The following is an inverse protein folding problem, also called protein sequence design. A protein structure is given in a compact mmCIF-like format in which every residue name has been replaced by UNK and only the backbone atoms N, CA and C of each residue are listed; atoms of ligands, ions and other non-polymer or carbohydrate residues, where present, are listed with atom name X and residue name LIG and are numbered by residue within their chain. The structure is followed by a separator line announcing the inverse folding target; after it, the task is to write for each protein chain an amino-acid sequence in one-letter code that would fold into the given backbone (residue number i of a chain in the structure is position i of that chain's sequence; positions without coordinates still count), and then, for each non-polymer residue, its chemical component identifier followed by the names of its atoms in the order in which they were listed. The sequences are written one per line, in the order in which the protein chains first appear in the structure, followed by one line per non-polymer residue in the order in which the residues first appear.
data_IF_083516813704
#
_entry.id   IF_083516813704
#
_cell.length_a   1.000
_cell.length_b   1.000
_cell.length_c   1.000
_cell.angle_alpha   90.00
_cell.angle_beta   90.00
_cell.angle_gamma   90.00
#
_symmetry.space_group_name_H-M   'P 1'
#
loop_
_entity.id
_entity.type
_entity.pdbx_description
1 polymer ?
#
# COMPACT_ATOMS: atom_id res chain seq x y z
N UNK A 1 -29.91 10.92 -0.51
CA UNK A 1 -28.99 11.88 -0.73
C UNK A 1 -27.56 10.79 -1.65
N UNK A 2 -27.27 10.66 -2.75
CA UNK A 2 -26.12 10.42 -3.47
C UNK A 2 -25.23 11.13 -3.13
N UNK A 3 -24.14 10.99 -2.70
CA UNK A 3 -22.40 12.12 -3.31
C UNK A 3 -21.84 11.13 -4.08
N UNK A 4 -22.06 12.12 -5.25
CA UNK A 4 -20.80 11.50 -6.48
C UNK A 4 -19.27 11.97 -5.89
N UNK A 5 -18.83 10.67 -6.62
CA UNK A 5 -17.34 10.81 -6.72
C UNK A 5 -16.86 11.43 -8.22
N UNK A 6 -16.24 12.65 -7.90
CA UNK A 6 -15.62 13.26 -8.80
C UNK A 6 -13.74 13.00 -8.73
N UNK A 7 -13.96 12.41 -10.20
CA UNK A 7 -12.67 11.78 -11.02
C UNK A 7 -12.08 13.20 -11.68
N UNK A 8 -11.40 13.82 -11.01
CA UNK A 8 -10.10 14.90 -11.74
C UNK A 8 -9.70 14.16 -12.99
N UNK A 9 -10.51 14.49 -14.44
CA UNK A 9 -9.49 14.58 -15.58
C UNK A 9 -8.76 15.76 -16.06
N UNK A 10 -6.86 15.72 -16.38
CA UNK A 10 -6.25 16.75 -16.64
C UNK A 10 -6.51 16.75 -18.69
N UNK A 11 -6.87 17.55 -18.72
CA UNK A 11 -7.56 17.81 -20.51
C UNK A 11 -6.62 18.60 -21.00
N UNK A 12 -5.60 18.07 -21.98
CA UNK A 12 -4.47 18.96 -22.77
C UNK A 12 -5.33 19.74 -23.67
N UNK A 13 -5.54 20.80 -24.11
CA UNK A 13 -5.94 21.72 -24.46
C UNK A 13 -5.12 21.79 -25.69
N UNK A 14 -5.69 21.17 -26.74
CA UNK A 14 -5.58 22.00 -28.04
C UNK A 14 -6.47 22.81 -29.24
N UNK A 15 -5.81 24.04 -29.40
CA UNK A 15 -6.36 25.19 -30.06
C UNK A 15 -6.89 24.78 -31.42
N UNK A 16 -8.42 25.33 -31.32
CA UNK A 16 -8.52 26.00 -32.79
C UNK A 16 -9.96 26.52 -33.17
N UNK A 17 -9.51 27.62 -34.29
CA UNK A 17 -9.68 29.00 -34.09
C UNK A 17 -11.14 28.89 -35.29
N UNK A 18 -12.12 29.92 -35.07
CA UNK A 18 -12.60 30.97 -36.07
C UNK A 18 -14.30 31.09 -35.78
N UNK A 19 -14.92 31.98 -36.03
CA UNK A 19 -16.20 32.49 -36.20
C UNK A 19 -17.31 31.91 -35.95
N UNK A 20 -18.09 32.68 -35.81
CA UNK A 20 -19.15 33.75 -36.27
C UNK A 20 -20.58 33.95 -36.09
N UNK A 21 -21.14 34.84 -35.42
CA UNK A 21 -22.59 34.96 -36.46
C UNK A 21 -23.94 35.38 -35.16
N UNK A 22 -24.27 36.99 -35.38
CA UNK A 22 -25.07 37.55 -34.67
C UNK A 22 -26.07 37.44 -35.17
N UNK A 23 -27.42 37.24 -34.80
CA UNK A 23 -29.19 37.78 -35.07
C UNK A 23 -29.79 37.32 -34.06
N UNK A 24 -30.50 37.79 -33.39
CA UNK A 24 -31.83 39.15 -33.18
C UNK A 24 -33.08 38.61 -33.79
N UNK A 25 -33.94 38.47 -32.67
CA UNK A 25 -35.27 38.90 -32.98
C UNK A 25 -36.65 38.49 -33.46
N UNK A 26 -37.78 37.83 -33.02
CA UNK A 26 -39.22 37.59 -33.11
C UNK A 26 -39.98 36.91 -32.91
N UNK A 27 -40.66 37.54 -31.92
CA UNK A 27 -42.08 37.80 -31.32
C UNK A 27 -43.21 37.06 -32.29
N UNK A 28 -43.41 35.77 -31.60
CA UNK A 28 -45.36 35.35 -32.11
C UNK A 28 -46.37 34.62 -30.67
N UNK A 29 -47.48 34.91 -31.00
CA UNK A 29 -48.13 34.04 -29.46
C UNK A 29 -48.90 33.29 -30.34
N UNK A 30 -49.26 32.35 -29.27
CA UNK A 30 -50.89 31.78 -28.87
C UNK A 30 -51.16 30.39 -29.73
N UNK A 31 -51.27 29.64 -28.26
CA UNK A 31 -52.27 28.82 -28.04
C UNK A 31 -52.43 27.14 -28.66
N UNK A 32 -52.47 26.45 -27.46
CA UNK A 32 -53.22 25.24 -27.96
C UNK A 32 -51.98 23.91 -26.55
N UNK A 33 -52.57 23.76 -25.20
CA UNK A 33 -52.04 22.25 -24.93
C UNK A 33 -53.17 21.03 -25.42
N UNK A 34 -52.85 20.12 -25.06
CA UNK A 34 -51.37 19.43 -24.16
C UNK A 34 -51.23 17.73 -24.86
N UNK A 35 -49.82 17.27 -24.91
CA UNK A 35 -49.70 15.99 -25.58
C UNK A 35 -47.88 15.63 -24.44
N UNK A 36 -48.44 15.07 -23.67
CA UNK A 36 -46.78 14.97 -22.96
C UNK A 36 -46.43 13.53 -23.49
N UNK A 37 -45.97 13.09 -24.38
CA UNK A 37 -45.37 11.90 -24.75
C UNK A 37 -43.94 12.03 -24.75
N UNK A 38 -43.41 11.20 -23.46
CA UNK A 38 -42.02 11.12 -23.49
C UNK A 38 -41.25 10.67 -24.48
N UNK A 39 -40.35 11.40 -25.39
CA UNK A 39 -39.64 10.74 -26.13
C UNK A 39 -38.23 9.97 -25.59
N UNK A 40 -38.54 8.68 -25.44
CA UNK A 40 -37.24 7.85 -24.91
C UNK A 40 -36.24 8.06 -25.89
N UNK A 41 -34.77 9.41 -25.83
CA UNK A 41 -33.76 9.89 -26.13
C UNK A 41 -32.95 8.53 -25.82
N UNK A 42 -32.44 7.00 -26.37
CA UNK A 42 -31.49 6.48 -26.31
C UNK A 42 -29.99 7.44 -26.55
N UNK A 43 -29.22 7.56 -25.30
CA UNK A 43 -27.85 7.72 -24.96
C UNK A 43 -26.56 6.83 -25.84
N UNK A 44 -25.81 7.24 -26.43
CA UNK A 44 -24.95 6.65 -26.90
C UNK A 44 -23.85 6.18 -25.85
N UNK A 45 -23.67 5.31 -24.87
CA UNK A 45 -22.81 5.42 -23.97
C UNK A 45 -22.36 4.09 -24.69
N UNK A 46 -21.16 3.67 -25.28
CA UNK A 46 -19.83 2.46 -25.39
C UNK A 46 -19.80 1.93 -24.22
N UNK A 47 -20.09 0.73 -24.26
CA UNK A 47 -19.90 -0.43 -23.42
C UNK A 47 -18.19 -0.69 -23.03
N UNK A 48 -18.45 -0.20 -21.38
CA UNK A 48 -17.19 -0.82 -20.80
C UNK A 48 -16.62 -2.32 -20.81
N UNK A 49 -15.62 -2.25 -20.98
CA UNK A 49 -15.33 -3.93 -20.93
C UNK A 49 -15.10 -4.67 -19.92
N UNK A 50 -16.03 -5.89 -19.79
CA UNK A 50 -15.91 -6.36 -18.56
C UNK A 50 -14.47 -7.07 -17.79
N UNK A 51 -14.36 -7.32 -16.77
CA UNK A 51 -12.97 -7.48 -16.84
C UNK A 51 -12.47 -9.25 -16.89
N UNK A 52 -14.14 -9.82 -17.07
CA UNK A 52 -13.89 -11.15 -18.06
C UNK A 52 -13.43 -11.63 -19.00
N UNK A 53 -12.44 -10.77 -19.68
CA UNK A 53 -11.55 -11.01 -21.30
C UNK A 53 -10.61 -11.36 -21.44
N UNK A 54 -9.73 -10.58 -19.84
CA UNK A 54 -7.69 -10.53 -20.38
C UNK A 54 -7.41 -11.63 -19.84
N UNK A 55 -7.47 -13.09 -19.38
CA UNK A 55 -7.10 -13.85 -18.98
C UNK A 55 -7.60 -15.42 -18.73
N UNK A 56 -7.89 -15.92 -20.16
CA UNK A 56 -7.81 -17.37 -20.43
C UNK A 56 -6.68 -17.48 -21.17
N UNK A 57 -5.92 -18.49 -20.90
CA UNK A 57 -4.70 -19.17 -20.94
C UNK A 57 -4.49 -20.00 -19.68
N UNK A 58 -3.51 -20.97 -20.30
CA UNK A 58 -3.04 -21.95 -18.97
C UNK A 58 -3.69 -23.18 -18.38
N UNK A 59 -4.40 -23.84 -18.43
CA UNK A 59 -4.39 -25.18 -18.07
C UNK A 59 -3.03 -25.67 -17.59
N UNK A 60 -3.20 -26.45 -16.21
CA UNK A 60 -1.75 -27.36 -15.87
C UNK A 60 -1.24 -28.60 -17.01
N UNK A 61 -0.22 -28.35 -17.82
CA UNK A 61 -0.04 -29.82 -17.65
C UNK A 61 0.59 -30.38 -17.11
N UNK A 62 0.19 -31.86 -17.01
CA UNK A 62 0.87 -33.16 -15.81
C UNK A 62 2.19 -33.03 -16.33
N UNK A 63 2.96 -33.20 -15.27
CA UNK A 63 3.81 -34.21 -15.50
C UNK A 63 4.80 -34.12 -13.69
N UNK A 64 4.73 -35.81 -13.45
CA UNK A 64 5.25 -35.68 -12.04
C UNK A 64 6.99 -36.30 -12.71
N UNK A 65 7.82 -35.44 -11.57
CA UNK A 65 9.42 -36.17 -11.47
C UNK A 65 9.68 -36.93 -10.26
N UNK A 66 9.51 -38.92 -10.72
CA UNK A 66 10.44 -39.72 -9.84
C UNK A 66 11.05 -39.02 -8.45
N UNK A 67 11.04 -39.99 -7.20
CA UNK A 67 11.77 -40.49 -6.08
C UNK A 67 13.17 -40.79 -6.62
N UNK A 68 14.36 -40.27 -6.06
CA UNK A 68 15.42 -40.63 -6.03
C UNK A 68 16.30 -40.47 -4.44
N UNK A 69 16.05 -41.82 -3.91
CA UNK A 69 16.69 -41.97 -2.12
C UNK A 69 18.01 -41.93 -2.36
N UNK A 70 18.62 -41.00 -1.80
CA UNK A 70 20.29 -40.79 -1.67
C UNK A 70 20.69 -40.62 -0.10
N UNK A 71 21.61 -41.46 0.56
CA UNK A 71 21.40 -42.22 2.13
C UNK A 71 22.32 -41.14 2.76
N UNK A 72 22.54 -40.65 3.71
CA UNK A 72 22.69 -40.31 5.03
C UNK A 72 24.23 -41.12 4.97
N UNK A 73 25.41 -40.66 5.41
CA UNK A 73 26.35 -40.80 6.13
C UNK A 73 26.99 -39.96 7.12
N UNK A 74 26.46 -40.46 8.08
CA UNK A 74 27.53 -40.13 9.54
C UNK A 74 28.68 -39.86 9.66
N UNK A 75 29.28 -38.44 9.84
CA UNK A 75 30.60 -38.75 10.31
C UNK A 75 31.06 -38.10 11.64
N UNK A 76 31.01 -38.14 12.71
CA UNK A 76 31.73 -37.30 14.20
C UNK A 76 32.89 -36.42 13.51
N UNK A 77 33.45 -35.74 13.71
CA UNK A 77 34.52 -35.28 14.28
C UNK A 77 34.96 -33.82 15.31
N UNK A 78 35.74 -34.78 16.26
CA UNK A 78 35.79 -33.21 17.51
C UNK A 78 36.77 -32.53 17.70
N UNK A 79 36.54 -31.39 18.73
CA UNK A 79 37.69 -30.39 19.01
C UNK A 79 38.86 -29.97 18.19
N UNK A 80 38.96 -28.57 17.76
CA UNK A 80 40.50 -28.02 18.59
C UNK A 80 40.13 -26.61 18.75
N UNK A 81 40.88 -26.36 19.49
CA UNK A 81 40.41 -24.45 20.33
C UNK A 81 41.93 -23.74 19.81
N UNK A 82 41.77 -22.70 20.54
CA UNK A 82 42.55 -21.50 20.21
C UNK A 82 43.30 -20.61 19.08
N UNK A 83 43.86 -19.64 18.76
CA UNK A 83 43.46 -18.26 19.30
C UNK A 83 43.16 -17.16 18.78
N UNK A 84 42.93 -15.76 19.15
CA UNK A 84 42.90 -14.76 18.60
C UNK A 84 43.78 -14.04 17.86
N UNK A 85 43.61 -13.83 16.61
CA UNK A 85 44.62 -12.78 15.75
C UNK A 85 43.75 -11.20 15.53
N UNK A 86 44.53 -10.55 16.23
CA UNK A 86 44.67 -8.61 16.26
C UNK A 86 45.31 -8.40 15.03
N UNK A 87 44.50 -8.56 13.69
CA UNK A 87 45.19 -7.78 12.75
C UNK A 87 44.21 -7.62 10.72
N UNK A 88 43.28 -7.70 11.02
CA UNK A 88 42.90 -7.60 9.86
C UNK A 88 42.28 -5.68 9.57
N UNK A 89 42.97 -5.75 8.52
CA UNK A 89 42.25 -4.25 8.39
C UNK A 89 41.10 -3.72 7.35
N UNK A 90 40.11 -2.69 8.29
CA UNK A 90 39.02 -2.65 8.01
C UNK A 90 38.79 -2.62 6.59
N UNK A 91 37.59 -3.24 6.15
CA UNK A 91 36.89 -3.63 5.06
C UNK A 91 36.61 -1.51 4.90
N UNK A 92 36.34 -1.46 3.51
CA UNK A 92 35.68 0.30 3.46
C UNK A 92 34.45 0.16 3.37
N UNK A 93 34.10 0.82 4.47
CA UNK A 93 32.68 1.25 4.25
C UNK A 93 32.25 1.82 2.53
N UNK A 94 31.26 0.89 2.26
CA UNK A 94 30.38 1.30 1.03
C UNK A 94 30.01 2.25 0.84
N UNK A 95 30.75 3.72 0.59
CA UNK A 95 30.05 5.07 0.11
C UNK A 95 29.15 4.88 -0.87
N UNK A 96 27.72 4.28 -0.31
CA UNK A 96 26.76 4.32 -1.85
C UNK A 96 25.45 4.63 -1.05
N UNK A 97 25.57 5.54 0.10
CA UNK A 97 23.77 6.51 0.12
C UNK A 97 24.39 7.53 -1.10
N UNK A 98 23.62 7.23 -1.88
CA UNK A 98 23.23 8.44 -2.80
C UNK A 98 22.08 9.65 -1.88
N UNK A 99 22.64 10.47 -1.67
CA UNK A 99 22.70 12.17 -1.77
C UNK A 99 21.00 12.28 -1.09
N UNK A 100 20.66 11.95 0.34
CA UNK A 100 19.48 12.47 0.69
C UNK A 100 19.45 13.77 1.30
N UNK A 101 20.45 14.82 0.44
CA UNK A 101 20.93 16.01 0.83
C UNK A 101 19.91 17.27 -0.14
N UNK A 102 18.94 17.10 -0.53
CA UNK A 102 18.44 18.17 -0.84
C UNK A 102 17.25 18.15 0.51
N UNK A 103 17.68 18.83 1.48
CA UNK A 103 17.57 19.14 2.49
C UNK A 103 15.86 18.80 2.92
N UNK A 104 15.26 17.94 3.54
CA UNK A 104 14.36 17.87 5.11
C UNK A 104 14.74 19.30 6.11
N UNK A 105 14.51 20.10 5.99
CA UNK A 105 14.85 21.14 7.06
C UNK A 105 14.39 20.63 8.15
N UNK A 106 15.02 20.17 8.99
CA UNK A 106 14.90 20.10 10.80
C UNK A 106 14.00 21.31 11.45
N UNK A 107 14.19 22.64 10.97
CA UNK A 107 13.50 23.43 11.00
C UNK A 107 11.65 24.34 10.13
N UNK A 108 11.80 23.81 8.92
CA UNK A 108 10.89 24.21 8.05
C UNK A 108 10.15 23.41 7.67
N UNK A 109 10.64 22.24 7.31
CA UNK A 109 10.08 20.69 6.99
C UNK A 109 10.03 20.82 5.49
N UNK A 110 9.02 19.60 4.79
CA UNK A 110 8.79 19.63 3.50
C UNK A 110 7.82 19.24 3.28
N UNK A 111 6.68 19.90 2.64
CA UNK A 111 5.56 19.23 2.16
C UNK A 111 5.60 18.44 0.78
N UNK A 112 4.91 17.17 1.12
CA UNK A 112 4.99 15.87 1.04
C UNK A 112 2.81 15.27 0.42
N UNK A 113 2.96 15.33 -0.59
CA UNK A 113 1.55 14.40 -1.34
C UNK A 113 1.17 13.19 -0.07
N UNK A 114 -0.15 13.12 0.34
CA UNK A 114 -0.32 12.24 1.28
C UNK A 114 -1.58 11.49 0.96
N UNK A 115 -0.92 9.76 0.38
CA UNK A 115 -2.25 8.78 0.76
C UNK A 115 -2.20 7.82 1.56
N UNK A 116 -2.95 6.86 1.52
CA UNK A 116 -3.39 5.98 2.56
C UNK A 116 -2.95 4.87 2.33
N UNK A 117 -2.89 3.24 2.64
CA UNK A 117 -2.54 2.30 2.40
C UNK A 117 -3.03 1.61 3.57
N UNK A 118 -3.63 0.29 3.53
CA UNK A 118 -3.76 -0.68 4.70
C UNK A 118 -3.75 -2.05 4.04
N UNK A 119 -3.84 -2.85 5.00
CA UNK A 119 -3.96 -4.62 4.39
C UNK A 119 -5.49 -5.15 4.03
N UNK A 120 -5.76 -5.71 3.12
CA UNK A 120 -6.92 -6.49 2.75
C UNK A 120 -7.57 -7.35 4.18
N UNK A 121 -8.17 -6.58 4.91
CA UNK A 121 -8.81 -7.77 6.23
C UNK A 121 -10.12 -8.31 5.58
N UNK A 122 -10.05 -9.92 6.05
CA UNK A 122 -10.89 -10.57 5.67
C UNK A 122 -12.34 -10.33 6.53
N UNK A 123 -13.69 -10.38 5.92
CA UNK A 123 -14.42 -10.30 7.12
C UNK A 123 -15.04 -11.73 7.66
N UNK A 124 -15.51 -11.69 8.67
CA UNK A 124 -15.85 -12.72 9.32
C UNK A 124 -16.94 -14.08 8.47
N UNK A 125 -17.39 -13.26 7.63
CA UNK A 125 -18.81 -13.71 7.10
C UNK A 125 -18.53 -13.85 5.26
N UNK A 126 -17.30 -13.41 5.26
CA UNK A 126 -16.61 -13.48 3.37
C UNK A 126 -17.10 -14.87 3.29
N UNK A 127 -17.66 -14.63 1.78
CA UNK A 127 -17.99 -16.17 1.45
C UNK A 127 -16.82 -16.60 0.88
N UNK A 128 -16.77 -18.31 0.79
CA UNK A 128 -16.20 -19.28 0.13
C UNK A 128 -16.19 -19.17 -1.81
N UNK A 129 -15.80 -18.53 -2.07
CA UNK A 129 -15.80 -18.30 -3.55
C UNK A 129 -15.08 -19.09 -4.43
N UNK A 130 -13.58 -18.62 -4.04
CA UNK A 130 -12.33 -18.99 -4.40
C UNK A 130 -10.96 -19.60 -3.55
N UNK A 131 -10.49 -20.37 -4.53
CA UNK A 131 -9.43 -21.05 -3.48
C UNK A 131 -7.68 -19.88 -3.92
N UNK A 132 -7.44 -19.72 -2.51
CA UNK A 132 -6.20 -19.23 -2.40
C UNK A 132 -4.92 -20.43 -2.02
N UNK A 133 -3.91 -20.43 -3.39
CA UNK A 133 -3.24 -20.88 -2.91
C UNK A 133 -1.89 -20.68 -3.07
N UNK A 134 -0.75 -21.16 -2.22
CA UNK A 134 0.98 -20.70 -1.93
C UNK A 134 1.20 -20.74 -3.74
N UNK A 135 2.61 -20.04 -3.66
CA UNK A 135 3.56 -20.65 -4.96
C UNK A 135 3.65 -21.61 -5.37
N UNK A 136 3.26 -22.70 -4.53
CA UNK A 136 3.93 -24.23 -4.42
C UNK A 136 2.42 -24.87 -5.02
N UNK A 137 1.46 -24.14 -5.23
CA UNK A 137 0.10 -24.80 -5.34
C UNK A 137 -0.84 -25.03 -3.84
N UNK A 138 -0.08 -25.34 -3.13
CA UNK A 138 -0.72 -25.63 -1.57
C UNK A 138 -1.94 -25.03 -1.27
N UNK A 139 -2.67 -25.20 -1.11
CA UNK A 139 -4.20 -24.63 -0.35
C UNK A 139 -3.95 -23.88 1.10
N UNK A 140 -4.36 -22.73 0.97
CA UNK A 140 -4.22 -21.88 2.23
C UNK A 140 -5.41 -21.60 2.72
N UNK A 141 -6.66 -20.90 2.19
CA UNK A 141 -7.74 -20.78 2.49
C UNK A 141 -8.69 -20.62 1.33
N UNK A 142 -10.05 -20.13 1.80
CA UNK A 142 -11.21 -19.90 0.73
C UNK A 142 -11.54 -18.53 1.01
N UNK A 143 -11.72 -17.95 0.09
CA UNK A 143 -11.65 -16.59 -0.09
C UNK A 143 -13.00 -15.65 -0.71
N UNK A 144 -13.96 -14.88 -1.35
CA UNK A 144 -14.53 -14.06 -1.61
C UNK A 144 -13.74 -13.79 -2.56
N UNK A 145 -14.28 -13.60 -3.94
CA UNK A 145 -13.69 -12.61 -5.07
C UNK A 145 -13.36 -11.16 -4.63
N UNK A 146 -13.90 -10.69 -3.95
CA UNK A 146 -13.82 -9.03 -3.96
C UNK A 146 -13.00 -9.19 -2.50
N UNK A 147 -12.77 -10.33 -1.81
CA UNK A 147 -11.39 -10.31 -0.74
C UNK A 147 -10.31 -10.42 -1.43
N UNK A 148 -10.07 -11.85 -2.29
CA UNK A 148 -8.80 -11.77 -3.49
C UNK A 148 -8.40 -10.44 -3.93
N UNK A 149 -9.35 -10.09 -4.55
CA UNK A 149 -9.00 -8.95 -5.51
C UNK A 149 -9.13 -6.97 -4.85
N UNK A 150 -8.96 -6.99 -3.39
CA UNK A 150 -8.55 -6.26 -2.46
C UNK A 150 -6.85 -6.46 -2.27
N UNK A 151 -6.92 -8.32 -1.69
CA UNK A 151 -5.75 -8.38 -1.63
C UNK A 151 -4.82 -8.22 -2.83
N UNK A 152 -5.08 -8.29 -4.20
CA UNK A 152 -4.29 -7.67 -5.09
C UNK A 152 -3.84 -6.39 -5.34
N UNK A 153 -4.94 -5.60 -5.09
CA UNK A 153 -4.31 -4.28 -4.77
C UNK A 153 -4.12 -4.20 -3.89
N UNK A 154 -3.71 -4.00 -2.77
CA UNK A 154 -3.17 -3.66 -1.46
C UNK A 154 -1.91 -4.68 -1.28
N UNK A 155 -1.73 -5.14 -1.81
CA UNK A 155 -0.64 -6.96 -1.95
C UNK A 155 -0.67 -7.34 -0.85
N UNK A 156 -1.37 -7.05 0.38
CA UNK A 156 -1.26 -7.87 1.64
C UNK A 156 -2.49 -7.80 2.20
N UNK A 157 -2.88 -9.15 2.11
CA UNK A 157 -4.00 -10.29 3.06
C UNK A 157 -4.24 -10.49 4.41
N UNK A 158 -5.09 -10.47 5.14
CA UNK A 158 -5.42 -10.87 6.30
C UNK A 158 -6.49 -11.35 6.78
N UNK A 159 -6.67 -12.47 7.70
CA UNK A 159 -7.65 -12.81 7.87
C UNK A 159 -7.30 -13.66 9.41
N UNK A 160 -8.10 -13.78 10.45
CA UNK A 160 -8.49 -14.81 11.58
C UNK A 160 -9.16 -16.02 11.25
N UNK A 161 -8.31 -17.27 11.17
CA UNK A 161 -8.85 -18.56 10.94
C UNK A 161 -10.24 -18.84 12.40
N UNK A 162 -10.59 -19.61 12.38
CA UNK A 162 -11.91 -20.41 12.91
C UNK A 162 -11.48 -20.86 14.62
N UNK A 163 -10.11 -21.39 14.14
CA UNK A 163 -9.45 -21.29 15.47
C UNK A 163 -8.61 -20.73 16.52
N UNK A 164 -9.32 -19.03 15.57
CA UNK A 164 -8.46 -17.80 16.10
C UNK A 164 -7.05 -17.55 15.56
N UNK A 165 -6.30 -18.28 15.07
CA UNK A 165 -5.46 -18.50 14.17
C UNK A 165 -5.07 -17.10 13.54
N UNK A 166 -4.25 -16.19 13.47
CA UNK A 166 -4.18 -14.53 12.27
C UNK A 166 -3.38 -15.38 11.47
N UNK A 167 -3.68 -15.37 10.06
CA UNK A 167 -2.80 -15.42 9.01
C UNK A 167 -2.96 -14.52 8.11
N UNK A 168 -1.70 -13.95 7.57
CA UNK A 168 -1.14 -13.38 7.07
C UNK A 168 -0.49 -13.57 5.70
N UNK A 169 -0.44 -12.68 4.83
CA UNK A 169 0.06 -13.29 3.15
C UNK A 169 0.02 -12.41 1.93
N UNK A 170 1.12 -12.28 1.68
CA UNK A 170 1.51 -11.29 0.34
C UNK A 170 1.23 -11.88 -0.87
N UNK A 171 0.73 -11.02 -1.46
CA UNK A 171 1.28 -11.57 -3.26
C UNK A 171 1.98 -11.23 -3.34
N UNK A 172 2.18 -12.43 -4.08
CA UNK A 172 4.04 -12.65 -5.09
C UNK A 172 3.45 -12.85 -6.73
N UNK A 173 2.61 -12.17 -7.43
CA UNK A 173 2.50 -11.71 -8.48
C UNK A 173 1.94 -13.43 -9.37
N UNK A 174 0.73 -13.39 -8.70
CA UNK A 174 -0.29 -14.47 -8.81
C UNK A 174 -0.94 -15.46 -8.39
N UNK A 175 0.25 -16.13 -7.42
CA UNK A 175 0.47 -16.87 -6.07
C UNK A 175 0.41 -16.13 -4.60
N UNK A 176 0.26 -16.74 -3.27
CA UNK A 176 0.33 -16.40 -2.20
C UNK A 176 1.80 -16.71 -1.13
N UNK A 177 1.90 -15.48 -1.39
CA UNK A 177 3.30 -15.96 0.36
C UNK A 177 2.66 -15.83 1.94
N UNK A 178 2.15 -16.93 2.53
CA UNK A 178 2.22 -16.92 3.34
C UNK A 178 3.11 -16.38 4.61
N UNK A 179 3.09 -15.68 5.64
CA UNK A 179 3.60 -15.32 6.38
C UNK A 179 3.92 -15.38 7.84
N UNK A 180 5.35 -15.44 8.22
CA UNK A 180 5.33 -15.77 9.38
C UNK A 180 4.57 -14.88 10.19
N UNK A 181 4.79 -15.20 11.90
CA UNK A 181 3.92 -14.22 12.75
C UNK A 181 4.19 -12.83 13.05
N UNK A 182 6.00 -12.88 12.68
CA UNK A 182 6.85 -11.25 12.69
C UNK A 182 6.53 -11.11 11.84
N UNK A 183 5.72 -10.97 10.91
CA UNK A 183 4.93 -9.95 9.94
C UNK A 183 3.51 -9.99 9.76
N UNK A 184 2.93 -9.57 11.03
CA UNK A 184 1.87 -9.75 11.37
C UNK A 184 0.77 -8.59 10.55
N UNK A 185 1.31 -7.53 10.14
CA UNK A 185 0.58 -6.23 9.00
C UNK A 185 1.39 -6.54 7.54
N UNK A 186 1.92 -7.94 7.16
CA UNK A 186 2.26 -7.69 5.86
C UNK A 186 4.06 -6.92 6.18
N UNK A 187 4.91 -7.52 5.06
CA UNK A 187 6.25 -7.39 4.45
C UNK A 187 6.26 -6.25 4.03
N UNK A 188 7.50 -5.23 4.02
CA UNK A 188 8.04 -4.16 3.71
C UNK A 188 9.09 -4.56 2.93
N UNK A 189 10.07 -3.37 2.15
CA UNK A 189 11.07 -3.40 1.61
C UNK A 189 12.44 -4.00 2.41
N UNK A 190 13.57 -4.65 2.04
CA UNK A 190 14.53 -5.43 2.59
C UNK A 190 15.52 -4.50 3.12
N UNK A 191 15.75 -4.18 4.19
CA UNK A 191 16.74 -3.24 4.84
C UNK A 191 17.71 -3.49 3.76
N UNK A 192 18.20 -2.09 4.14
CA UNK A 192 19.69 -2.22 3.24
C UNK A 192 20.91 -2.65 4.58
N UNK A 193 20.89 -2.79 5.42
CA UNK A 193 21.55 -3.12 6.23
C UNK A 193 21.92 -4.56 6.31
N UNK A 194 20.69 -5.24 6.94
CA UNK A 194 20.34 -6.82 6.70
C UNK A 194 19.80 -7.69 6.03
N UNK A 195 19.60 -6.88 5.00
CA UNK A 195 18.66 -7.69 4.01
C UNK A 195 17.91 -7.95 4.57
N UNK A 196 17.18 -8.37 5.36
CA UNK A 196 16.41 -8.48 6.05
C UNK A 196 14.87 -7.94 5.84
N UNK A 197 14.05 -8.40 5.56
CA UNK A 197 12.53 -7.05 5.19
C UNK A 197 12.07 -6.40 6.07
N UNK A 198 11.62 -5.24 6.55
CA UNK A 198 10.89 -4.50 7.45
C UNK A 198 9.40 -5.28 7.77
N UNK A 199 8.77 -5.49 8.79
CA UNK A 199 7.32 -5.59 9.63
C UNK A 199 7.14 -4.35 9.14
N UNK A 200 5.58 -3.98 8.97
CA UNK A 200 4.93 -3.26 8.77
C UNK A 200 4.00 -2.83 10.14
N UNK A 201 3.70 -1.51 10.04
CA UNK A 201 3.49 -1.33 11.39
C UNK A 201 2.33 -0.27 11.51
N UNK A 202 1.19 -0.42 11.80
CA UNK A 202 0.04 0.39 11.68
C UNK A 202 0.32 1.28 12.29
N UNK A 203 0.69 2.87 11.70
CA UNK A 203 0.44 4.13 12.19
C UNK A 203 1.92 4.51 12.73
N UNK A 204 2.74 3.81 11.88
CA UNK A 204 4.63 3.86 11.71
C UNK A 204 4.65 3.19 10.57
N UNK A 205 4.61 2.74 9.92
CA UNK A 205 5.22 2.44 8.47
C UNK A 205 5.06 3.64 7.62
N UNK A 206 5.48 4.03 7.01
CA UNK A 206 4.98 4.69 5.94
C UNK A 206 5.25 3.83 4.04
N UNK A 207 5.36 4.13 2.87
CA UNK A 207 5.63 3.66 1.72
C UNK A 207 6.04 4.82 0.92
N UNK A 208 7.85 5.06 0.23
CA UNK A 208 8.00 6.81 -0.14
C UNK A 208 8.82 5.99 -1.17
N UNK A 209 9.25 6.79 -2.02
CA UNK A 209 10.32 6.86 -2.70
C UNK A 209 11.80 7.19 -2.43
N UNK A 210 12.33 5.92 -2.74
CA UNK A 210 13.73 5.82 -2.06
C UNK A 210 14.62 6.58 -2.31
N UNK A 211 14.63 7.31 -3.62
CA UNK A 211 15.27 8.43 -4.15
C UNK A 211 15.67 9.77 -2.89
N UNK A 212 14.26 9.91 -2.64
CA UNK A 212 13.36 11.17 -1.89
C UNK A 212 13.94 10.80 -0.08
N UNK A 213 13.15 9.63 0.35
CA UNK A 213 13.34 9.38 2.06
C UNK A 213 14.00 7.89 1.76
N UNK A 214 15.08 8.15 2.88
CA UNK A 214 16.03 6.66 2.86
C UNK A 214 14.98 5.52 4.12
N UNK A 215 15.22 4.51 3.06
CA UNK A 215 14.99 3.35 3.52
C UNK A 215 15.20 3.04 4.86
N UNK A 216 14.58 2.46 6.02
CA UNK A 216 15.03 2.32 7.61
C UNK A 216 15.14 3.51 8.40
N UNK A 217 15.13 4.88 7.82
CA UNK A 217 15.00 6.19 8.39
C UNK A 217 13.91 6.55 9.15
N UNK A 218 13.82 7.28 10.61
CA UNK A 218 12.74 7.69 10.80
C UNK A 218 12.69 8.92 10.47
N UNK A 219 11.19 9.40 10.32
CA UNK A 219 11.32 10.96 9.92
C UNK A 219 10.17 11.78 10.96
N UNK A 220 10.04 12.74 11.21
CA UNK A 220 8.56 13.56 12.38
C UNK A 220 7.59 13.89 10.70
N UNK A 221 6.55 13.87 11.45
CA UNK A 221 5.13 14.26 10.31
C UNK A 221 3.98 15.35 11.43
N UNK A 222 4.09 16.04 11.55
CA UNK A 222 3.99 17.30 12.89
C UNK A 222 2.33 16.97 12.70
N UNK A 223 1.73 16.71 11.50
CA UNK A 223 -0.02 16.52 11.75
C UNK A 223 0.08 15.66 12.29
N UNK A 224 0.66 14.16 12.33
CA UNK A 224 0.44 13.20 13.26
C UNK A 224 0.65 13.26 14.88
N UNK A 225 1.37 14.43 15.15
CA UNK A 225 1.10 14.50 16.55
C UNK A 225 0.43 14.74 17.33
N UNK A 226 0.32 14.08 18.70
CA UNK A 226 -0.91 14.61 19.40
C UNK A 226 -2.31 13.57 18.45
N UNK A 227 -2.29 12.97 17.70
CA UNK A 227 -3.52 12.40 16.87
C UNK A 227 -3.45 11.00 17.85
N UNK A 228 -4.73 10.56 18.41
CA UNK A 228 -5.42 9.23 18.71
C UNK A 228 -6.10 8.48 17.36
N UNK A 229 -5.05 7.49 17.46
CA UNK A 229 -4.79 6.80 16.87
C UNK A 229 -6.62 5.80 16.39
N UNK A 230 -6.89 5.52 15.08
CA UNK A 230 -8.20 4.96 15.52
C UNK A 230 -7.72 2.99 15.62
N UNK A 231 -8.82 2.52 15.97
CA UNK A 231 -8.29 0.85 15.79
C UNK A 231 -7.81 0.30 14.36
N UNK A 232 -6.63 -0.45 15.06
CA UNK A 232 -6.34 -1.69 15.80
C UNK A 232 -5.82 -0.96 16.66
N UNK A 233 -4.55 0.26 17.09
CA UNK A 233 -4.15 0.80 18.42
C UNK A 233 -4.95 2.02 18.61
N UNK A 234 -5.89 1.73 19.09
CA UNK A 234 -7.16 3.08 20.06
C UNK A 234 -6.52 3.34 20.72
N UNK A 235 -5.52 2.88 21.80
CA UNK A 235 -4.89 3.74 22.57
C UNK A 235 -3.38 4.77 22.55
N UNK A 236 -2.74 4.31 20.93
CA UNK A 236 -2.05 5.08 20.52
C UNK A 236 -2.07 6.43 20.35
N UNK A 237 -1.64 7.22 21.17
CA UNK A 237 -1.43 8.76 21.63
C UNK A 237 -0.18 9.20 20.15
N UNK A 238 -0.16 9.07 18.73
CA UNK A 238 0.40 9.48 17.81
C UNK A 238 1.61 10.43 18.29
N UNK A 239 3.18 9.73 18.16
CA UNK A 239 4.36 11.46 18.71
C UNK A 239 4.74 11.95 17.33
N UNK A 240 3.58 12.12 16.26
CA UNK A 240 4.72 12.20 14.86
C UNK A 240 5.81 11.32 14.31
N UNK A 241 6.11 10.28 14.39
CA UNK A 241 7.25 9.57 14.47
C UNK A 241 6.51 8.24 13.52
N UNK A 242 7.48 8.54 12.18
CA UNK A 242 7.56 7.60 11.16
C UNK A 242 8.38 7.01 10.16
N UNK A 243 8.39 5.55 9.68
CA UNK A 243 9.38 4.90 9.44
C UNK A 243 9.54 4.43 8.16
N UNK A 244 10.01 5.20 7.13
CA UNK A 244 10.09 5.01 5.48
C UNK A 244 10.97 3.40 5.95
N UNK A 245 9.90 1.80 5.73
CA UNK A 245 9.77 0.85 5.59
C UNK A 245 9.75 0.00 4.48
N UNK A 246 8.69 0.52 3.07
CA UNK A 246 8.04 0.44 2.73
C UNK A 246 8.40 1.36 1.38
N UNK A 247 7.64 1.14 0.11
CA UNK A 247 8.02 1.41 -0.83
C UNK A 247 5.94 1.01 -2.00
N UNK A 248 5.73 1.84 -3.18
CA UNK A 248 5.00 1.15 -4.01
C UNK A 248 5.18 1.74 -5.60
N UNK A 249 4.62 0.93 -6.12
CA UNK A 249 4.21 1.14 -7.67
C UNK A 249 3.45 2.64 -8.22
N UNK A 250 3.15 3.57 -7.36
CA UNK A 250 2.80 4.77 -7.35
C UNK A 250 3.28 5.67 -6.40
N UNK A 251 4.33 5.07 -5.95
CA UNK A 251 4.71 6.40 -4.81
C UNK A 251 5.97 6.78 -5.42
N UNK A 252 6.25 7.92 -6.02
CA UNK A 252 7.16 8.80 -6.78
C UNK A 252 6.95 10.51 -6.00
N UNK A 253 8.70 10.98 -5.61
CA UNK A 253 8.83 11.93 -5.76
C UNK A 253 8.34 12.47 -4.53
N UNK A 254 8.12 13.42 -3.90
CA UNK A 254 7.57 13.94 -2.51
C UNK A 254 6.26 13.76 -2.20
N UNK A 255 6.23 12.18 -2.18
CA UNK A 255 4.90 11.37 -1.61
C UNK A 255 5.14 10.27 -0.70
N UNK A 256 4.58 10.44 0.45
CA UNK A 256 4.09 9.39 1.33
C UNK A 256 2.86 9.08 1.28
N UNK A 257 2.74 7.18 1.62
CA UNK A 257 1.68 6.72 1.75
C UNK A 257 1.58 6.21 3.33
N UNK A 258 0.89 6.60 3.67
CA UNK A 258 0.79 6.15 5.06
C UNK A 258 0.00 5.21 5.71
N UNK A 259 0.41 4.03 6.21
CA UNK A 259 -0.18 2.75 6.69
C UNK A 259 -1.04 2.82 7.63
N UNK A 260 -1.73 2.45 7.49
CA UNK A 260 -3.24 2.92 8.11
C UNK A 260 -3.60 1.51 8.93
N UNK A 261 -3.05 0.24 8.52
CA UNK A 261 -3.24 -1.04 8.64
C UNK A 261 -4.84 -1.37 8.30
N UNK A 262 -5.89 -0.63 8.65
CA UNK A 262 -7.29 -1.03 8.31
C UNK A 262 -7.29 0.15 7.12
N UNK A 263 -8.58 -0.61 6.21
CA UNK A 263 -9.43 0.66 6.01
C UNK A 263 -10.00 1.55 6.55
N UNK A 264 -10.92 1.06 7.62
CA UNK A 264 -11.80 1.69 9.11
C UNK A 264 -10.92 2.49 9.58
N UNK A 265 -9.90 2.43 9.63
CA UNK A 265 -8.65 3.50 10.51
C UNK A 265 -8.22 4.57 9.52
N UNK A 266 -8.35 3.77 7.81
CA UNK A 266 -8.07 5.15 7.41
C UNK A 266 -9.59 6.17 7.17
N UNK A 267 -10.82 5.18 6.80
CA UNK A 267 -11.96 5.42 7.18
C UNK A 267 -12.42 7.00 8.16
N UNK A 268 -11.89 6.69 9.56
CA UNK A 268 -12.09 7.53 10.38
C UNK A 268 -10.99 8.59 10.76
N UNK A 269 -9.30 8.31 9.97
CA UNK A 269 -8.46 9.22 9.79
C UNK A 269 -9.05 10.37 9.10
N UNK A 270 -9.69 10.20 7.57
CA UNK A 270 -9.95 11.09 6.66
C UNK A 270 -11.16 11.63 6.99
N UNK A 271 -12.14 11.32 7.80
CA UNK A 271 -13.58 11.62 8.15
C UNK A 271 -13.64 12.46 9.55
N UNK A 272 -12.82 11.81 10.61
CA UNK A 272 -12.92 12.42 11.52
C UNK A 272 -12.73 14.06 12.17
N UNK A 273 -12.60 14.06 13.38
CA UNK A 273 -12.05 15.24 13.74
C UNK A 273 -10.90 15.38 14.62
N UNK A 274 -9.84 14.99 13.91
CA UNK A 274 -8.08 15.27 13.84
C UNK A 274 -7.28 16.12 13.05
N UNK A 275 -6.27 16.76 13.15
CA UNK A 275 -5.26 17.13 12.17
C UNK A 275 -5.66 16.63 10.82
N UNK A 276 -5.68 15.22 10.71
CA UNK A 276 -5.28 14.19 9.30
C UNK A 276 -6.62 14.45 8.43
N UNK A 277 -7.76 15.76 8.89
CA UNK A 277 -9.14 14.63 8.18
C UNK A 277 -9.00 15.95 7.03
N UNK A 278 -9.34 14.90 5.91
CA UNK A 278 -9.35 15.83 4.74
C UNK A 278 -8.04 16.24 4.01
N UNK A 279 -6.76 16.27 4.91
CA UNK A 279 -5.74 15.98 4.63
C UNK A 279 -4.92 15.35 2.82
N UNK A 280 -4.65 15.96 1.95
CA UNK A 280 -4.07 15.84 0.66
C UNK A 280 -2.52 15.78 1.00
N UNK A 281 -2.07 16.64 1.75
CA UNK A 281 -0.25 16.89 2.00
C UNK A 281 0.00 16.84 3.96
N UNK A 282 1.05 16.66 3.97
CA UNK A 282 1.75 16.54 5.27
C UNK A 282 3.00 17.54 5.16
N UNK A 283 3.06 17.73 6.14
CA UNK A 283 4.93 18.60 6.77
C UNK A 283 5.88 17.27 7.13
N UNK A 284 6.40 17.35 6.38
CA UNK A 284 7.50 16.03 6.81
C UNK A 284 9.14 16.62 7.01
N UNK A 285 9.49 16.23 8.53
CA UNK A 285 10.98 16.51 9.02
C UNK A 285 12.25 15.71 8.91
N UNK A 286 13.07 15.96 9.13
CA UNK A 286 13.95 14.94 9.42
C UNK A 286 13.62 14.10 11.19
N UNK A 287 13.77 13.34 11.32
CA UNK A 287 13.67 12.59 12.32
C UNK A 287 14.48 12.43 13.92
N UNK A 288 15.68 12.60 13.01
CA UNK A 288 16.85 11.74 14.31
C UNK A 288 16.52 12.89 15.68
N UNK A 289 16.38 13.75 15.86
CA UNK A 289 16.38 14.25 16.97
C UNK A 289 14.60 13.93 17.41
N UNK A 290 13.88 14.30 17.32
CA UNK A 290 12.43 13.89 17.70
C UNK A 290 11.99 12.38 17.44
N UNK A 291 12.62 11.76 16.87
CA UNK A 291 12.10 10.63 16.96
C UNK A 291 13.41 8.98 17.20
N UNK A 292 14.59 9.64 17.95
CA UNK A 292 15.54 9.32 18.15
C UNK A 292 14.91 7.59 19.55
N UNK A 293 14.10 8.02 20.42
CA UNK A 293 13.78 7.00 21.21
C UNK A 293 13.13 5.42 20.58
N UNK A 294 12.84 5.97 19.16
CA UNK A 294 12.38 4.64 18.49
C UNK A 294 13.23 3.57 17.54
N UNK A 295 14.32 4.54 17.63
CA UNK A 295 15.54 4.04 17.16
C UNK A 295 16.57 3.03 18.28
N UNK A 296 16.27 3.16 19.71
CA UNK A 296 17.02 3.10 20.87
C UNK A 296 15.84 1.42 21.01
N UNK A 297 14.49 1.98 20.72
CA UNK A 297 13.80 0.73 21.34
C UNK A 297 13.49 0.00 20.47
N UNK A 298 14.63 -0.94 19.21
CA UNK A 298 14.41 -1.68 17.81
C UNK A 298 13.30 -1.47 17.56
N UNK A 299 12.32 -0.47 17.37
CA UNK A 299 11.05 -0.46 16.08
C UNK A 299 11.94 -0.98 15.15
#
# INVERSE_FOLDING_TARGET
MRLAYITAFSLCTLSLVACGGSGSTGDTRGAGGPAVQADEAQSPHGRAPTPAEAWKDDEPATDAPTETTGQATEENGEEDATPEDPGAPGKPVVDGVGKSEAALSTSYGTTFDLTYYWVANRPADDPNQVTLRDCDGRFLTYASYAWRDAVRMEMTGRFTASDGTKRVFNDAGGCWKLMSSFYDWGMGVPSPISGTSYKLRPFRSIAVDKSVLQIGRWYYVKELDGVKMPSPRSSLIHDGCVRAVDTGYGIFGKHIDFFAGLKSAYSTLMNGSTTMAGRSTITVYDGAAKCGIHIERGY
#
